data_IF_295170545106
#
_entry.id   IF_295170545106
#
_cell.length_a   1.000
_cell.length_b   1.000
_cell.length_c   1.000
_cell.angle_alpha   90.00
_cell.angle_beta   90.00
_cell.angle_gamma   90.00
#
_symmetry.space_group_name_H-M   'P 1'
#
loop_
_entity.id
_entity.type
_entity.pdbx_description
1 polymer ?
#
# COMPACT_ATOMS: atom_id res chain seq x y z
N UNK A 1 -19.14 5.17 -9.00
CA UNK A 1 -17.99 5.27 -8.22
C UNK A 1 -17.22 4.07 -8.76
N UNK A 2 -16.77 3.76 -9.24
CA UNK A 2 -15.39 2.67 -9.44
C UNK A 2 -15.07 2.27 -7.96
N UNK A 3 -15.24 0.93 -7.75
CA UNK A 3 -14.66 0.03 -6.34
C UNK A 3 -13.54 -0.35 -6.53
N UNK A 4 -13.39 -0.28 -7.46
CA UNK A 4 -11.78 -0.58 -7.91
C UNK A 4 -10.71 0.39 -7.41
N UNK A 5 -10.67 1.74 -7.38
CA UNK A 5 -10.22 2.94 -7.10
C UNK A 5 -9.86 3.14 -5.86
N UNK A 6 -11.41 2.76 -4.92
CA UNK A 6 -10.87 2.95 -3.57
C UNK A 6 -10.45 1.58 -3.07
N UNK A 7 -10.79 0.46 -3.62
CA UNK A 7 -9.69 -0.41 -2.80
C UNK A 7 -8.36 -0.43 -3.07
N UNK A 8 -7.90 0.47 -4.00
CA UNK A 8 -6.32 0.80 -4.80
C UNK A 8 -6.05 1.86 -3.50
N UNK A 9 -6.47 2.78 -3.20
CA UNK A 9 -6.19 3.90 -2.52
C UNK A 9 -6.63 3.11 -0.97
N UNK A 10 -7.46 2.32 -0.36
CA UNK A 10 -7.62 1.77 1.06
C UNK A 10 -6.53 0.87 0.61
N UNK A 11 -5.65 0.15 -0.07
CA UNK A 11 -4.63 -0.44 -0.14
C UNK A 11 -3.56 0.37 -0.06
N UNK A 12 -3.38 1.27 -0.43
CA UNK A 12 -2.28 2.48 -0.25
C UNK A 12 -2.51 2.84 1.34
N UNK A 13 -3.64 3.12 1.81
CA UNK A 13 -3.64 3.71 3.01
C UNK A 13 -3.48 2.55 4.12
N UNK A 14 -3.59 1.28 3.70
CA UNK A 14 -3.27 0.45 4.61
C UNK A 14 -2.03 0.03 4.43
N UNK A 15 -0.94 0.12 3.55
CA UNK A 15 0.75 0.01 3.56
C UNK A 15 1.41 0.96 4.53
N UNK A 16 0.55 2.14 4.33
CA UNK A 16 1.24 3.66 5.27
C UNK A 16 0.79 3.19 6.75
N UNK A 17 -0.35 2.48 7.17
CA UNK A 17 -0.51 2.09 8.37
C UNK A 17 0.11 0.78 9.23
N UNK A 18 -0.07 -0.36 8.04
CA UNK A 18 1.53 -0.80 8.78
C UNK A 18 3.00 -0.39 8.65
N UNK A 19 3.44 0.75 8.20
CA UNK A 19 4.65 1.19 8.24
C UNK A 19 4.65 2.00 10.48
N UNK A 20 2.82 2.52 10.28
CA UNK A 20 2.76 3.14 11.72
C UNK A 20 2.61 2.19 12.77
N UNK A 21 2.66 0.99 12.81
CA UNK A 21 2.59 -0.11 13.78
C UNK A 21 3.68 0.38 14.93
N UNK A 22 3.16 0.73 16.38
CA UNK A 22 4.24 0.89 17.14
C UNK A 22 4.81 -0.66 17.86
N UNK A 23 5.85 -1.17 16.77
CA UNK A 23 6.81 -2.34 17.18
C UNK A 23 7.68 -1.97 18.25
N UNK A 24 8.00 -1.04 18.94
CA UNK A 24 9.32 -0.46 19.39
C UNK A 24 9.14 -0.63 20.62
N UNK A 25 10.17 -1.77 21.27
CA UNK A 25 10.05 -2.18 22.92
C UNK A 25 8.57 -3.64 23.32
N UNK A 26 8.61 -3.61 21.78
CA UNK A 26 7.74 -5.31 21.85
C UNK A 26 8.33 -6.21 21.65
N UNK A 27 7.89 -7.75 22.18
CA UNK A 27 8.18 -8.80 21.71
C UNK A 27 8.52 -8.79 19.74
N UNK A 28 7.38 -7.95 19.54
CA UNK A 28 7.53 -8.43 18.01
C UNK A 28 8.46 -7.01 17.19
N UNK A 29 8.93 -6.31 17.95
CA UNK A 29 10.64 -5.58 17.32
C UNK A 29 11.94 -6.83 16.50
N UNK A 30 11.48 -7.97 16.61
CA UNK A 30 12.35 -8.29 15.22
C UNK A 30 11.57 -8.91 14.22
N UNK A 31 10.24 -8.67 13.94
CA UNK A 31 9.28 -8.92 12.79
C UNK A 31 8.89 -7.45 12.13
N UNK A 32 9.62 -6.17 13.08
CA UNK A 32 9.48 -4.85 12.55
C UNK A 32 10.21 -4.48 11.45
N UNK A 33 11.42 -5.58 10.63
CA UNK A 33 11.61 -4.99 9.54
C UNK A 33 10.81 -5.96 8.05
N UNK A 34 10.71 -6.78 8.78
CA UNK A 34 9.54 -7.30 7.61
C UNK A 34 7.91 -6.99 7.00
N UNK A 35 7.65 -6.03 8.43
CA UNK A 35 6.28 -5.55 8.32
C UNK A 35 6.43 -4.37 7.41
N UNK A 36 7.89 -4.02 7.60
CA UNK A 36 7.96 -2.23 7.32
C UNK A 36 8.40 -2.95 5.40
N UNK A 37 9.12 -3.62 4.78
CA UNK A 37 9.06 -4.22 3.56
C UNK A 37 7.83 -5.02 3.30
N UNK A 38 7.03 -5.43 3.74
CA UNK A 38 5.57 -5.33 3.57
C UNK A 38 4.97 -4.20 2.72
N UNK A 39 4.91 -2.98 4.29
CA UNK A 39 4.33 -2.05 3.77
C UNK A 39 4.37 -0.72 2.40
N UNK A 40 5.92 -1.02 2.49
CA UNK A 40 6.35 -0.59 1.13
C UNK A 40 6.41 -1.11 -0.37
N UNK A 41 6.04 -2.64 0.35
CA UNK A 41 5.77 -3.33 -1.14
C UNK A 41 4.24 -3.09 -1.41
N UNK A 42 3.47 -2.94 -0.36
CA UNK A 42 2.05 -2.72 -0.55
C UNK A 42 1.89 -1.06 -1.19
N UNK A 43 2.30 -0.19 -0.82
CA UNK A 43 2.12 0.99 -1.60
C UNK A 43 2.83 0.90 -3.35
N UNK A 44 3.74 0.32 -3.14
CA UNK A 44 4.68 0.53 -4.51
C UNK A 44 3.92 -0.61 -5.46
N UNK A 45 3.03 -1.46 -5.15
CA UNK A 45 2.58 -2.01 -5.93
C UNK A 45 1.34 -1.38 -6.69
N UNK A 46 0.75 -1.22 -5.21
CA UNK A 46 -0.89 -0.37 -5.56
C UNK A 46 -0.65 0.98 -6.15
N UNK A 47 0.32 1.81 -6.06
CA UNK A 47 0.73 3.05 -6.52
C UNK A 47 1.32 2.84 -7.91
N UNK A 48 1.94 1.76 -8.50
CA UNK A 48 2.28 1.40 -9.88
C UNK A 48 0.62 0.82 -10.26
N UNK A 49 -0.54 0.35 -10.20
CA UNK A 49 -1.12 -0.48 -10.35
C UNK A 49 -2.11 0.99 -10.78
N UNK A 50 -2.33 1.88 -9.79
CA UNK A 50 -3.06 2.85 -9.44
C UNK A 50 -2.78 4.09 -11.13
N UNK A 51 -1.64 4.05 -11.14
CA UNK A 51 -1.29 4.84 -12.16
C UNK A 51 -0.92 4.59 -12.91
N UNK A 52 -0.91 3.19 -13.49
CA UNK A 52 -1.51 2.34 -14.62
C UNK A 52 -2.67 2.20 -15.12
N UNK A 53 -3.58 2.01 -14.42
CA UNK A 53 -4.93 1.91 -14.59
C UNK A 53 -5.16 3.44 -14.61
N UNK A 54 -4.94 4.41 -14.32
CA UNK A 54 -5.18 5.76 -14.49
C UNK A 54 -4.44 6.21 -16.26
N UNK A 55 -3.51 5.82 -16.59
CA UNK A 55 -2.87 6.33 -17.73
C UNK A 55 -3.56 5.26 -18.65
N UNK A 56 -3.91 4.10 -18.29
CA UNK A 56 -4.85 3.60 -19.66
C UNK A 56 -6.14 4.22 -19.55
N UNK A 57 -6.96 4.39 -18.50
CA UNK A 57 -8.06 5.07 -18.82
C UNK A 57 -7.97 6.72 -19.51
N UNK A 58 -7.14 7.51 -19.42
CA UNK A 58 -6.10 9.10 -20.33
C UNK A 58 -6.30 8.55 -21.73
N UNK A 59 -5.64 6.74 -21.74
CA UNK A 59 -5.25 6.60 -23.36
C UNK A 59 -6.71 5.92 -23.70
N UNK A 60 -7.85 5.79 -23.12
CA UNK A 60 -9.42 6.12 -23.91
C UNK A 60 -9.64 4.38 -24.07
N UNK A 61 -8.58 3.38 -23.64
CA UNK A 61 -8.76 2.33 -23.41
C UNK A 61 -9.12 1.72 -22.19
#
# INVERSE_FOLDING_TARGET
MDRFILLLLAGIVSGFALLKVPLDGTFLESVAPVTDIIGILAILIFSLFLIFKGVMAMLGK
#
